data_IF_627350261436
#
_entry.id   IF_627350261436
#
_cell.length_a   1.000
_cell.length_b   1.000
_cell.length_c   1.000
_cell.angle_alpha   90.00
_cell.angle_beta   90.00
_cell.angle_gamma   90.00
#
_symmetry.space_group_name_H-M   'P 1'
#
loop_
_entity.id
_entity.type
_entity.pdbx_description
1 polymer ?
#
# COMPACT_ATOMS: atom_id res chain seq x y z
N UNK A 1 -5.64 -2.03 -5.28
CA UNK A 1 -5.90 -3.17 -5.81
C UNK A 1 -5.44 -4.39 -6.16
N UNK A 2 -4.19 -4.62 -5.00
CA UNK A 2 -3.26 -6.26 -4.71
C UNK A 2 -4.55 -7.18 -4.11
N UNK A 3 -5.26 -6.45 -3.32
CA UNK A 3 -6.51 -7.17 -2.41
C UNK A 3 -7.39 -7.61 -3.12
N UNK A 4 -7.78 -7.01 -4.33
CA UNK A 4 -8.87 -7.30 -5.39
C UNK A 4 -8.23 -8.16 -6.08
N UNK A 5 -7.56 -8.28 -6.96
CA UNK A 5 -6.43 -9.19 -7.50
C UNK A 5 -6.53 -10.72 -6.59
N UNK A 6 -6.16 -10.52 -5.55
CA UNK A 6 -6.31 -12.02 -4.86
C UNK A 6 -7.96 -12.28 -4.82
N UNK A 7 -8.90 -11.53 -5.47
CA UNK A 7 -10.15 -11.67 -5.56
C UNK A 7 -10.58 -12.62 -6.37
N UNK A 8 -10.13 -11.85 -7.78
CA UNK A 8 -10.05 -12.77 -8.84
C UNK A 8 -9.56 -14.10 -9.15
N UNK A 9 -8.25 -14.35 -8.26
CA UNK A 9 -8.06 -15.46 -8.23
C UNK A 9 -8.89 -16.31 -7.38
N UNK A 10 -9.31 -16.06 -6.27
CA UNK A 10 -9.83 -16.63 -5.28
C UNK A 10 -11.50 -17.06 -5.83
N UNK A 11 -11.96 -16.00 -6.84
CA UNK A 11 -13.32 -16.22 -7.49
C UNK A 11 -13.46 -17.47 -8.31
N UNK A 12 -12.17 -17.67 -9.69
CA UNK A 12 -12.12 -18.70 -10.52
C UNK A 12 -12.06 -19.61 -9.57
N UNK A 13 -10.72 -19.74 -8.42
CA UNK A 13 -10.77 -21.05 -7.54
C UNK A 13 -11.50 -21.44 -6.77
N UNK A 14 -12.19 -20.82 -5.97
CA UNK A 14 -13.18 -21.41 -5.05
C UNK A 14 -14.60 -21.39 -5.54
N UNK A 15 -15.34 -21.47 -6.84
CA UNK A 15 -15.95 -21.11 -7.63
C UNK A 15 -17.22 -20.66 -6.96
N UNK A 16 -16.89 -19.64 -6.06
CA UNK A 16 -17.56 -18.75 -5.77
C UNK A 16 -19.32 -18.32 -6.36
N UNK A 17 -20.22 -18.80 -6.06
CA UNK A 17 -21.54 -18.79 -6.89
C UNK A 17 -21.66 -17.37 -7.00
N UNK A 18 -21.33 -16.26 -5.90
CA UNK A 18 -21.23 -15.04 -6.09
C UNK A 18 -20.54 -14.35 -7.17
N UNK A 19 -20.05 -15.11 -8.08
CA UNK A 19 -18.80 -14.50 -9.07
C UNK A 19 -19.07 -15.30 -10.61
N UNK A 20 -20.01 -16.14 -10.70
CA UNK A 20 -20.46 -16.49 -11.76
C UNK A 20 -20.43 -15.95 -13.12
N UNK A 21 -20.88 -14.70 -12.74
CA UNK A 21 -20.64 -13.32 -13.76
C UNK A 21 -19.32 -12.74 -14.34
N UNK A 22 -18.01 -13.45 -13.59
CA UNK A 22 -17.17 -13.36 -14.33
C UNK A 22 -16.44 -14.22 -15.55
N UNK A 23 -17.34 -15.18 -15.74
CA UNK A 23 -16.70 -16.19 -16.55
C UNK A 23 -17.08 -16.01 -18.11
N UNK A 24 -17.81 -14.75 -18.84
CA UNK A 24 -17.60 -14.29 -20.19
C UNK A 24 -16.73 -13.25 -19.97
N UNK A 25 -17.12 -11.54 -19.79
CA UNK A 25 -16.71 -10.52 -20.23
C UNK A 25 -16.33 -9.74 -19.59
N UNK A 26 -16.21 -10.08 -17.99
CA UNK A 26 -16.00 -8.82 -16.91
C UNK A 26 -14.35 -8.78 -16.68
N UNK A 27 -13.53 -10.15 -16.60
CA UNK A 27 -12.18 -10.06 -15.95
C UNK A 27 -11.40 -9.95 -16.63
N UNK A 28 -11.41 -9.79 -17.84
CA UNK A 28 -10.41 -8.75 -18.85
C UNK A 28 -10.19 -7.29 -18.49
N UNK A 29 -11.67 -6.54 -18.29
CA UNK A 29 -11.34 -5.37 -17.63
C UNK A 29 -11.15 -4.90 -16.40
N UNK A 30 -11.75 -6.02 -15.59
CA UNK A 30 -11.23 -5.76 -14.19
C UNK A 30 -9.52 -5.74 -14.35
N UNK A 31 -8.92 -6.90 -14.71
CA UNK A 31 -7.69 -7.08 -14.61
C UNK A 31 -6.84 -6.00 -15.21
N UNK A 32 -6.91 -5.56 -16.10
CA UNK A 32 -6.86 -4.60 -17.15
C UNK A 32 -6.61 -3.07 -15.92
N UNK A 33 -7.95 -3.06 -15.51
CA UNK A 33 -8.33 -1.84 -14.17
C UNK A 33 -7.14 -1.91 -12.94
N UNK A 34 -6.97 -2.95 -12.78
CA UNK A 34 -6.46 -3.33 -11.98
C UNK A 34 -4.42 -2.77 -11.81
N UNK A 35 -4.26 -3.49 -13.47
CA UNK A 35 -2.80 -2.71 -13.94
C UNK A 35 -2.84 -1.88 -13.64
N UNK A 36 -3.62 -0.90 -13.98
CA UNK A 36 -3.83 1.03 -14.56
C UNK A 36 -3.25 1.61 -13.08
N UNK A 37 -4.22 0.76 -11.87
CA UNK A 37 -4.44 1.26 -10.59
C UNK A 37 -3.20 1.02 -10.30
N UNK A 38 -2.48 -0.13 -10.75
CA UNK A 38 -0.96 -0.18 -10.03
C UNK A 38 0.56 0.35 -10.39
N UNK A 39 -0.02 0.51 -11.51
CA UNK A 39 1.22 0.96 -12.50
C UNK A 39 1.18 2.77 -12.26
N UNK A 40 -0.01 3.23 -11.67
CA UNK A 40 0.08 4.71 -11.45
C UNK A 40 0.34 4.67 -10.00
N UNK A 41 0.03 3.77 -9.41
CA UNK A 41 0.97 3.36 -8.19
C UNK A 41 2.60 3.68 -7.92
N UNK A 42 2.94 2.20 -9.32
CA UNK A 42 4.58 2.32 -9.56
C UNK A 42 5.17 3.61 -9.64
N UNK A 43 4.40 4.42 -10.63
CA UNK A 43 5.11 5.87 -11.27
C UNK A 43 4.86 6.48 -10.11
N UNK A 44 4.29 7.06 -9.64
CA UNK A 44 4.00 7.91 -8.01
C UNK A 44 5.12 7.05 -6.77
N UNK A 45 5.48 5.98 -7.07
CA UNK A 45 6.36 4.96 -6.58
C UNK A 45 7.82 5.89 -6.66
N UNK A 46 8.37 5.88 -8.20
CA UNK A 46 9.29 5.76 -8.35
C UNK A 46 9.57 7.51 -8.63
N UNK A 47 8.73 8.41 -8.81
CA UNK A 47 8.87 9.66 -8.71
C UNK A 47 8.50 10.89 -7.30
N UNK A 48 8.75 9.88 -6.15
CA UNK A 48 9.47 10.44 -5.07
C UNK A 48 10.33 10.12 -4.88
N UNK A 49 11.42 9.58 -5.50
CA UNK A 49 12.87 9.37 -5.65
C UNK A 49 13.74 10.88 -5.73
N UNK A 50 14.38 10.93 -4.71
CA UNK A 50 15.22 12.06 -4.99
C UNK A 50 15.77 12.39 -6.70
N UNK A 51 16.31 11.03 -7.11
CA UNK A 51 16.95 11.14 -8.59
C UNK A 51 15.87 9.60 -9.21
N UNK A 52 15.18 9.71 -9.39
CA UNK A 52 14.03 8.71 -10.36
C UNK A 52 14.49 7.96 -11.39
N UNK A 53 15.62 8.62 -12.47
CA UNK A 53 16.17 8.28 -13.44
C UNK A 53 16.76 6.82 -12.77
N UNK A 54 17.50 6.43 -11.74
CA UNK A 54 17.86 5.73 -11.53
C UNK A 54 17.37 4.73 -10.23
N UNK A 55 16.36 4.60 -10.32
CA UNK A 55 15.21 3.38 -10.07
C UNK A 55 15.34 2.41 -10.05
N UNK A 56 16.27 1.46 -10.90
CA UNK A 56 16.86 0.24 -11.33
C UNK A 56 17.73 -0.15 -10.45
N UNK A 57 18.57 0.76 -9.86
CA UNK A 57 19.28 -0.15 -9.07
C UNK A 57 18.98 0.25 -7.37
N UNK A 58 17.67 0.05 -7.19
CA UNK A 58 16.87 -0.03 -6.10
C UNK A 58 16.99 -1.82 -6.11
N UNK A 59 16.97 -2.77 -7.28
CA UNK A 59 17.25 -3.82 -7.33
C UNK A 59 18.93 -4.65 -6.75
N UNK A 60 19.12 -3.26 -6.54
CA UNK A 60 21.23 -3.94 -6.45
C UNK A 60 21.24 -4.95 -5.68
N UNK A 61 20.84 -4.82 -4.17
CA UNK A 61 20.59 -5.39 -2.90
C UNK A 61 19.94 -6.23 -2.53
N UNK A 62 19.28 -7.22 -3.23
CA UNK A 62 18.18 -8.43 -3.08
C UNK A 62 18.34 -9.34 -1.85
N UNK A 63 20.01 -9.86 -1.66
CA UNK A 63 20.25 -10.45 -0.45
C UNK A 63 19.99 -9.88 0.91
N UNK A 64 20.63 -8.41 1.17
CA UNK A 64 20.41 -7.75 2.44
C UNK A 64 19.35 -6.55 2.59
N UNK A 65 19.03 -6.36 1.44
CA UNK A 65 18.49 -5.19 1.72
C UNK A 65 16.71 -5.28 1.53
N UNK A 66 15.97 -5.42 2.43
CA UNK A 66 14.08 -5.49 2.46
C UNK A 66 13.50 -4.40 1.44
N UNK A 67 14.14 -3.64 1.53
CA UNK A 67 13.76 -2.65 0.24
C UNK A 67 13.65 -3.33 -0.99
N UNK A 68 15.04 -4.10 -1.48
CA UNK A 68 15.11 -4.58 -2.91
C UNK A 68 14.22 -5.82 -3.01
N UNK A 69 14.08 -6.59 -1.77
CA UNK A 69 13.01 -7.10 -1.89
C UNK A 69 11.71 -7.11 -1.81
N UNK A 70 11.16 -5.98 -1.16
CA UNK A 70 10.13 -5.50 -1.58
C UNK A 70 9.56 -5.49 -3.18
N UNK A 71 10.78 -4.33 -3.75
CA UNK A 71 10.32 -3.85 -4.96
C UNK A 71 10.64 -5.19 -5.88
N UNK A 72 11.48 -6.31 -5.92
CA UNK A 72 11.54 -7.45 -6.42
C UNK A 72 9.90 -8.48 -6.31
N UNK A 73 9.45 -8.22 -5.07
CA UNK A 73 7.80 -8.91 -5.17
C UNK A 73 6.92 -8.44 -5.32
N UNK A 74 6.72 -6.92 -5.39
CA UNK A 74 6.13 -6.31 -6.36
C UNK A 74 6.08 -6.11 -8.04
N UNK A 75 7.16 -6.21 -8.09
CA UNK A 75 7.24 -6.41 -9.60
C UNK A 75 6.83 -7.96 -9.88
N UNK A 76 7.12 -9.09 -8.97
CA UNK A 76 6.46 -10.62 -9.74
C UNK A 76 5.58 -10.46 -9.38
N UNK A 77 4.83 -9.66 -8.66
CA UNK A 77 3.00 -9.52 -8.83
C UNK A 77 2.41 -8.74 -9.22
N UNK A 78 3.19 -7.63 -10.04
CA UNK A 78 2.80 -7.25 -11.43
C UNK A 78 2.81 -8.29 -12.92
N UNK A 79 3.96 -8.87 -12.96
CA UNK A 79 4.02 -10.21 -13.88
C UNK A 79 2.84 -10.70 -13.69
N UNK A 80 3.02 -11.16 -12.90
CA UNK A 80 1.65 -12.32 -12.33
C UNK A 80 0.10 -11.75 -12.85
N UNK A 81 -0.30 -10.68 -12.26
CA UNK A 81 -1.26 -9.88 -13.01
C UNK A 81 -0.94 -9.76 -14.86
N UNK A 82 -0.14 -9.42 -15.05
CA UNK A 82 -0.11 -8.92 -16.61
C UNK A 82 -0.24 -10.47 -16.95
N UNK A 83 0.48 -11.38 -16.55
CA UNK A 83 0.22 -13.20 -17.29
C UNK A 83 -1.34 -13.63 -17.17
N UNK A 84 -2.36 -13.05 -16.32
CA UNK A 84 -3.34 -13.18 -15.66
C UNK A 84 -3.91 -12.52 -16.79
N UNK A 85 -3.57 -11.11 -16.92
CA UNK A 85 -4.24 -10.74 -18.31
C UNK A 85 -3.96 -11.25 -19.63
N UNK A 86 -2.71 -11.31 -20.09
CA UNK A 86 -2.64 -12.20 -21.35
C UNK A 86 -3.16 -13.79 -21.50
N UNK A 87 -3.04 -14.98 -20.32
CA UNK A 87 -3.93 -15.57 -20.21
C UNK A 87 -5.74 -15.81 -20.62
N UNK A 88 -6.35 -14.82 -19.94
CA UNK A 88 -7.75 -14.54 -20.21
C UNK A 88 -7.71 -13.62 -21.77
N UNK A 89 -6.93 -13.31 -22.21
CA UNK A 89 -7.09 -12.69 -24.04
C UNK A 89 -6.98 -13.40 -24.64
N UNK A 90 -5.67 -14.53 -24.51
CA UNK A 90 -4.95 -15.48 -25.47
C UNK A 90 -5.75 -16.99 -25.39
N UNK A 91 -6.68 -17.21 -24.40
CA UNK A 91 -7.30 -18.40 -23.91
C UNK A 91 -6.45 -19.71 -23.98
N UNK A 92 -5.47 -19.02 -23.40
CA UNK A 92 -3.95 -20.05 -23.18
C UNK A 92 -4.08 -21.15 -21.41
N UNK A 93 -5.23 -21.45 -21.37
CA UNK A 93 -5.33 -21.97 -20.13
C UNK A 93 -4.43 -22.75 -19.12
N UNK A 94 -3.71 -23.28 -19.90
CA UNK A 94 -2.46 -24.15 -19.58
C UNK A 94 -1.58 -22.70 -18.62
N UNK A 95 -1.63 -22.10 -18.92
CA UNK A 95 -0.63 -20.99 -18.21
C UNK A 95 -1.65 -20.43 -16.91
N UNK A 96 -2.81 -20.59 -16.55
CA UNK A 96 -3.53 -19.99 -15.77
C UNK A 96 -3.20 -19.97 -14.49
N UNK A 97 -2.98 -21.58 -13.97
CA UNK A 97 -2.43 -21.72 -12.47
C UNK A 97 -0.88 -21.16 -12.24
N UNK A 98 -0.02 -21.14 -13.50
CA UNK A 98 0.88 -20.56 -13.29
C UNK A 98 1.28 -19.16 -13.10
N UNK A 99 -0.27 -18.24 -13.87
CA UNK A 99 -0.09 -16.82 -13.80
C UNK A 99 -0.75 -16.39 -12.05
N UNK A 100 -1.21 -17.49 -11.47
CA UNK A 100 -2.10 -16.98 -10.26
C UNK A 100 -0.94 -17.16 -9.27
N UNK A 101 0.08 -18.47 -9.53
CA UNK A 101 0.61 -18.98 -8.33
C UNK A 101 2.36 -17.78 -8.36
N UNK A 102 2.37 -17.37 -9.63
CA UNK A 102 3.58 -16.00 -9.58
C UNK A 102 3.06 -14.59 -9.27
N UNK A 103 1.62 -14.61 -9.40
CA UNK A 103 0.57 -13.66 -8.52
C UNK A 103 1.17 -13.81 -7.28
N UNK A 104 0.39 -15.04 -6.79
CA UNK A 104 0.15 -15.27 -5.04
C UNK A 104 1.65 -15.22 -4.19
N UNK A 105 3.09 -15.59 -5.10
CA UNK A 105 4.39 -15.75 -4.41
C UNK A 105 4.41 -14.16 -4.46
N UNK A 106 4.35 -13.27 -5.90
CA UNK A 106 4.30 -11.55 -5.47
C UNK A 106 3.95 -10.94 -4.61
N UNK A 107 2.48 -11.42 -4.14
CA UNK A 107 2.19 -10.77 -3.31
C UNK A 107 2.46 -11.10 -1.94
N UNK A 108 2.27 -12.73 -1.83
CA UNK A 108 3.23 -12.55 -0.41
C UNK A 108 4.68 -12.02 -0.31
N UNK A 109 5.65 -12.29 -1.04
CA UNK A 109 6.84 -11.73 -0.77
C UNK A 109 6.89 -9.60 -0.80
N UNK A 110 5.99 -9.15 -1.91
CA UNK A 110 6.01 -8.19 -1.97
C UNK A 110 5.28 -7.34 -0.63
N UNK A 111 4.39 -7.79 -0.50
CA UNK A 111 3.45 -7.60 1.11
C UNK A 111 4.22 -7.63 2.33
N UNK A 112 5.04 -8.71 2.35
CA UNK A 112 5.37 -8.63 3.55
C UNK A 112 7.02 -8.03 4.01
N UNK A 113 7.45 -7.74 2.73
CA UNK A 113 8.44 -6.76 2.92
C UNK A 113 8.06 -5.24 2.75
N UNK A 114 6.88 -4.88 2.45
CA UNK A 114 6.20 -3.54 2.57
C UNK A 114 5.70 -3.76 4.33
N UNK A 115 5.64 -4.33 4.77
CA UNK A 115 4.96 -4.73 6.36
C UNK A 115 6.66 -4.65 7.22
N UNK A 116 7.63 -5.22 6.84
CA UNK A 116 8.55 -5.58 7.31
C UNK A 116 9.67 -4.14 7.55
N UNK A 117 9.10 -3.11 6.39
CA UNK A 117 9.89 -1.81 6.39
C UNK A 117 9.30 -1.13 7.21
N UNK A 118 8.14 -1.28 8.05
CA UNK A 118 7.93 -0.45 9.24
C UNK A 118 7.93 -0.85 10.32
N UNK A 119 8.09 -2.16 10.67
CA UNK A 119 8.90 -2.74 11.57
C UNK A 119 10.30 -2.37 12.51
N UNK A 120 10.32 -1.18 12.29
CA UNK A 120 11.92 -0.82 12.67
C UNK A 120 11.79 -0.75 14.24
N UNK A 121 12.69 -0.49 14.97
CA UNK A 121 12.81 -0.51 16.31
C UNK A 121 12.98 0.52 16.65
N UNK A 122 13.54 1.80 15.89
CA UNK A 122 13.93 2.88 15.88
C UNK A 122 12.46 4.02 15.87
N UNK A 123 11.92 3.13 15.53
CA UNK A 123 10.72 3.49 15.39
C UNK A 123 9.72 3.37 15.87
N UNK A 124 9.68 3.56 17.44
CA UNK A 124 8.40 3.00 18.42
C UNK A 124 6.88 2.70 18.14
N UNK A 125 6.86 3.56 17.60
CA UNK A 125 5.30 3.76 16.83
C UNK A 125 4.75 2.67 15.87
N UNK A 126 5.73 2.61 15.29
CA UNK A 126 5.42 1.56 13.91
C UNK A 126 5.97 0.31 14.31
N UNK A 127 6.98 -0.29 15.21
CA UNK A 127 7.18 -1.04 15.82
C UNK A 127 6.03 -2.53 16.53
N UNK A 128 5.33 -2.43 15.90
CA UNK A 128 3.96 -3.15 16.38
C UNK A 128 3.37 -4.12 15.61
N UNK A 129 2.56 -5.08 15.50
CA UNK A 129 2.20 -6.19 14.99
C UNK A 129 0.84 -4.98 14.25
N UNK A 130 -0.10 -4.16 15.00
CA UNK A 130 -0.78 -3.98 14.39
C UNK A 130 -0.58 -2.99 12.89
N UNK A 131 0.64 -2.86 12.66
CA UNK A 131 0.95 -1.99 11.36
C UNK A 131 0.64 -3.19 10.07
N UNK A 132 0.97 -4.75 10.44
CA UNK A 132 0.37 -5.48 9.90
C UNK A 132 -1.12 -5.71 9.93
N UNK A 133 -1.76 -5.67 11.18
CA UNK A 133 -3.09 -5.54 10.48
C UNK A 133 -3.97 -4.70 9.92
N UNK A 134 -3.23 -3.36 10.47
CA UNK A 134 -3.91 -2.34 9.41
C UNK A 134 -3.67 -2.76 8.15
N UNK A 135 -2.39 -2.84 7.67
CA UNK A 135 -1.85 -3.45 6.01
C UNK A 135 -3.09 -4.15 5.87
N UNK A 136 -2.66 -5.49 6.01
CA UNK A 136 -3.68 -6.91 5.85
C UNK A 136 -5.25 -6.77 5.63
N UNK A 137 -5.53 -5.36 6.77
CA UNK A 137 -7.33 -5.40 7.05
C UNK A 137 -7.49 -4.51 5.90
N UNK A 138 -7.04 -3.07 5.28
CA UNK A 138 -7.28 -2.59 4.22
C UNK A 138 -6.70 -3.66 3.02
N UNK A 139 -5.91 -4.62 3.46
CA UNK A 139 -5.89 -5.56 1.88
C UNK A 139 -7.57 -6.35 1.82
N UNK A 140 -7.58 -6.83 2.62
CA UNK A 140 -9.28 -7.78 2.75
C UNK A 140 -10.34 -6.65 3.01
N UNK A 141 -9.99 -5.50 3.86
CA UNK A 141 -11.21 -4.37 3.60
C UNK A 141 -11.49 -3.79 2.05
N UNK A 142 -10.90 -2.78 1.74
CA UNK A 142 -10.68 -1.93 0.44
C UNK A 142 -10.76 -3.16 -0.69
N UNK A 143 -9.80 -3.99 -0.48
CA UNK A 143 -9.73 -4.89 -1.88
C UNK A 143 -10.69 -5.48 -2.18
N UNK A 144 -11.69 -6.27 -1.08
CA UNK A 144 -13.07 -6.73 -1.66
C UNK A 144 -13.90 -5.90 -2.07
N UNK A 145 -14.39 -4.40 -1.29
CA UNK A 145 -15.00 -3.25 -1.56
C UNK A 145 -14.31 -2.95 -3.37
N UNK A 146 -13.20 -2.87 -3.71
CA UNK A 146 -12.86 -2.51 -4.92
C UNK A 146 -13.26 -3.58 -5.78
N UNK A 147 -12.97 -4.86 -5.51
CA UNK A 147 -13.47 -6.15 -6.33
C UNK A 147 -14.95 -5.77 -6.91
N UNK A 148 -15.67 -6.14 -5.50
CA UNK A 148 -17.28 -5.73 -6.29
C UNK A 148 -17.53 -4.47 -6.86
N UNK A 149 -16.76 -3.31 -6.24
CA UNK A 149 -17.22 -1.91 -7.14
C UNK A 149 -16.43 -1.89 -8.93
N UNK A 150 -15.61 -3.03 -9.34
CA UNK A 150 -15.70 -3.45 -10.88
C UNK A 150 -16.20 -4.24 -10.97
N UNK A 151 -16.76 -5.67 -10.52
CA UNK A 151 -17.40 -6.28 -10.78
C UNK A 151 -18.71 -5.98 -10.84
N UNK A 152 -19.65 -4.72 -10.83
CA UNK A 152 -20.80 -4.41 -10.30
C UNK A 152 -21.29 -4.26 -12.08
N UNK A 153 -20.99 -3.54 -12.58
CA UNK A 153 -21.72 -3.46 -14.21
C UNK A 153 -21.56 -4.62 -14.80
N UNK A 154 -20.84 -5.95 -14.31
CA UNK A 154 -20.81 -6.87 -14.73
C UNK A 154 -21.93 -8.13 -14.14
N UNK A 155 -22.88 -7.52 -13.50
CA UNK A 155 -23.77 -8.03 -12.64
C UNK A 155 -23.34 -9.04 -11.75
N UNK A 156 -22.88 -8.19 -10.49
CA UNK A 156 -22.99 -8.89 -8.77
C UNK A 156 -24.09 -8.94 -7.96
N UNK A 157 -23.83 -9.96 -7.95
CA UNK A 157 -25.05 -11.20 -7.39
C UNK A 157 -25.10 -10.32 -5.75
N UNK A 158 -26.43 -11.04 -5.10
CA UNK A 158 -26.59 -10.50 -4.02
C UNK A 158 -25.70 -11.62 -2.73
N UNK A 159 -25.98 -12.46 -3.48
CA UNK A 159 -24.84 -13.83 -2.70
C UNK A 159 -23.80 -12.97 -2.69
N UNK A 160 -22.85 -12.24 -4.03
CA UNK A 160 -21.81 -11.98 -4.01
C UNK A 160 -21.13 -10.65 -3.27
N UNK A 161 -22.73 -9.48 -2.74
CA UNK A 161 -22.69 -8.65 -2.32
C UNK A 161 -22.31 -8.95 -0.78
N UNK A 162 -22.68 -10.10 -0.14
CA UNK A 162 -23.22 -10.77 1.02
C UNK A 162 -21.53 -11.12 1.72
N UNK A 163 -20.82 -11.75 0.33
CA UNK A 163 -19.76 -12.44 0.43
C UNK A 163 -18.26 -11.26 0.55
N UNK A 164 -18.36 -10.19 -0.13
CA UNK A 164 -17.51 -9.38 -0.36
C UNK A 164 -17.14 -8.25 1.26
N UNK A 165 -18.57 -8.20 1.64
CA UNK A 165 -19.45 -7.97 2.80
C UNK A 165 -18.60 -8.27 4.28
N UNK A 166 -18.67 -9.80 4.06
CA UNK A 166 -18.31 -10.68 5.17
C UNK A 166 -17.14 -10.91 5.17
N UNK A 167 -16.15 -10.65 4.00
CA UNK A 167 -14.72 -10.29 4.18
C UNK A 167 -14.15 -9.00 4.35
N UNK A 168 -15.31 -7.92 3.76
CA UNK A 168 -14.83 -6.48 4.55
C UNK A 168 -14.81 -6.43 5.84
N UNK A 169 -16.35 -6.99 5.76
CA UNK A 169 -15.93 -6.89 7.96
C UNK A 169 -14.72 -7.69 8.74
N UNK A 170 -14.30 -8.33 8.22
CA UNK A 170 -13.15 -9.52 8.69
C UNK A 170 -11.72 -8.36 8.78
N UNK A 171 -11.47 -7.99 7.43
CA UNK A 171 -10.67 -6.50 7.48
C UNK A 171 -10.81 -5.81 8.18
N UNK A 172 -11.86 -5.19 8.34
CA UNK A 172 -12.09 -3.88 9.23
C UNK A 172 -11.74 -4.29 10.85
N UNK A 173 -12.05 -5.50 11.46
CA UNK A 173 -12.30 -5.86 12.42
C UNK A 173 -10.80 -6.69 13.12
N UNK A 174 -9.68 -7.22 11.91
CA UNK A 174 -8.74 -7.05 12.22
C UNK A 174 -8.09 -5.86 12.11
N UNK A 175 -8.28 -4.54 11.92
CA UNK A 175 -7.37 -3.38 11.70
C UNK A 175 -8.12 -3.29 13.00
N UNK A 176 -8.96 -3.23 13.49
CA UNK A 176 -9.93 -2.62 14.56
C UNK A 176 -9.21 -3.20 15.79
N UNK A 177 -9.04 -4.29 16.07
CA UNK A 177 -8.27 -4.86 16.79
C UNK A 177 -6.82 -4.71 17.32
N UNK A 178 -6.19 -4.41 15.88
CA UNK A 178 -5.15 -3.61 16.22
C UNK A 178 -4.31 -2.74 16.66
N UNK A 179 -5.66 -1.62 16.49
CA UNK A 179 -5.99 -0.10 16.75
C UNK A 179 -6.33 -0.22 18.44
N UNK A 180 -7.24 -1.22 18.60
CA UNK A 180 -7.12 -0.99 20.09
C UNK A 180 -5.97 -1.68 21.28
N UNK A 181 -4.97 -2.80 20.75
CA UNK A 181 -3.77 -3.22 21.05
C UNK A 181 -2.76 -2.32 21.21
N UNK A 182 -2.91 -1.83 20.02
CA UNK A 182 -1.84 -0.74 19.87
C UNK A 182 -1.93 0.30 20.87
N UNK A 183 -2.88 1.07 20.70
CA UNK A 183 -3.47 2.27 21.99
C UNK A 183 -2.84 1.73 23.75
N UNK A 184 -2.73 0.63 23.80
CA UNK A 184 -2.42 0.12 25.05
C UNK A 184 -0.65 0.04 24.80
N UNK A 185 -0.26 -0.54 23.75
CA UNK A 185 0.84 -0.66 23.90
C UNK A 185 1.88 1.13 23.63
N UNK A 186 1.30 2.00 22.97
CA UNK A 186 2.01 3.21 22.53
C UNK A 186 2.11 3.98 23.68
N UNK A 187 0.83 3.61 24.94
CA UNK A 187 1.15 4.20 26.43
C UNK A 187 2.17 3.81 26.95
N UNK A 188 3.15 2.92 27.10
CA UNK A 188 3.85 2.13 28.43
C UNK A 188 4.99 3.38 28.31
N UNK A 189 5.95 3.43 27.64
CA UNK A 189 7.14 4.68 27.88
C UNK A 189 7.63 5.47 26.19
N UNK A 190 7.85 6.24 26.79
CA UNK A 190 9.69 6.68 26.07
C UNK A 190 8.44 7.46 24.45
N UNK A 191 9.41 7.56 23.08
CA UNK A 191 8.53 8.46 22.18
C UNK A 191 7.39 7.77 21.60
N UNK A 192 6.77 6.51 21.84
CA UNK A 192 5.84 5.83 21.72
C UNK A 192 4.38 6.63 22.58
N UNK A 193 5.29 7.17 23.85
CA UNK A 193 3.70 7.78 24.55
C UNK A 193 3.72 9.63 24.10
N UNK A 194 5.10 10.17 23.64
CA UNK A 194 4.98 11.17 22.56
C UNK A 194 4.19 11.64 21.32
N UNK A 195 4.14 9.86 21.17
CA UNK A 195 3.09 9.75 19.42
C UNK A 195 2.03 10.00 19.92
N UNK A 196 1.49 8.70 21.26
CA UNK A 196 0.18 8.90 21.42
C UNK A 196 -0.58 10.24 21.90
N UNK A 197 0.64 11.41 22.84
CA UNK A 197 0.09 12.17 23.33
C UNK A 197 -0.20 12.96 21.82
N UNK A 198 0.37 13.18 21.02
CA UNK A 198 -0.04 13.99 19.57
C UNK A 198 -1.04 13.57 19.31
N UNK A 199 -1.50 12.57 18.87
CA UNK A 199 -2.28 11.63 18.39
C UNK A 199 -3.80 12.17 18.62
N UNK A 200 -3.96 12.22 20.29
CA UNK A 200 -4.93 12.93 21.39
C UNK A 200 -4.82 14.42 20.67
N UNK A 201 -3.97 14.79 21.27
CA UNK A 201 -4.05 16.38 21.05
C UNK A 201 -4.42 16.69 19.58
N UNK A 202 -3.48 17.15 19.00
CA UNK A 202 -3.24 17.45 17.50
C UNK A 202 -4.05 17.20 16.55
N UNK A 203 -3.99 15.76 17.18
CA UNK A 203 -4.56 14.70 15.64
C UNK A 203 -5.65 14.23 16.48
N UNK A 204 -6.79 15.09 17.67
CA UNK A 204 -7.46 14.58 18.65
C UNK A 204 -8.55 14.15 17.47
N UNK A 205 -9.10 14.82 16.47
CA UNK A 205 -10.81 14.93 15.91
C UNK A 205 -10.18 13.78 14.50
N UNK A 206 -8.80 13.56 14.13
CA UNK A 206 -8.85 12.71 12.93
C UNK A 206 -8.90 11.54 14.08
N UNK A 207 -8.43 11.02 14.91
CA UNK A 207 -8.31 10.23 15.85
C UNK A 207 -9.24 9.51 15.76
N UNK A 208 -10.26 10.42 16.56
CA UNK A 208 -12.09 9.95 16.51
C UNK A 208 -12.73 9.41 15.84
N UNK A 209 -12.51 10.42 14.43
CA UNK A 209 -13.07 10.25 13.12
C UNK A 209 -12.50 9.02 12.81
N UNK A 210 -11.97 8.42 12.25
CA UNK A 210 -11.36 7.34 11.61
C UNK A 210 -11.39 5.82 12.84
N UNK A 211 -11.39 6.26 14.21
CA UNK A 211 -12.43 5.11 14.90
C UNK A 211 -13.75 4.86 15.00
N UNK A 212 -14.51 6.83 14.69
CA UNK A 212 -15.64 6.28 14.77
C UNK A 212 -16.22 5.61 13.02
N UNK A 213 -15.33 5.76 11.77
CA UNK A 213 -15.41 5.31 10.70
C UNK A 213 -15.13 4.05 10.61
N UNK A 214 -14.55 3.56 11.66
CA UNK A 214 -14.17 1.91 11.35
C UNK A 214 -15.58 1.26 12.28
N UNK A 215 -16.27 1.49 13.16
CA UNK A 215 -17.22 1.54 14.03
C UNK A 215 -18.25 1.30 12.75
N UNK A 216 -18.82 2.43 12.52
CA UNK A 216 -20.36 2.68 10.97
C UNK A 216 -20.22 1.51 9.85
N UNK A 217 -18.31 1.91 9.25
CA UNK A 217 -18.14 1.19 8.55
C UNK A 217 -18.23 -0.61 8.68
N UNK A 218 -18.01 -1.00 9.68
CA UNK A 218 -18.45 -2.60 10.50
C UNK A 218 -20.02 -2.88 10.22
N UNK A 219 -20.80 -1.55 10.66
CA UNK A 219 -22.31 -1.37 10.89
C UNK A 219 -22.92 -1.59 9.21
N UNK A 220 -22.59 -0.65 8.89
CA UNK A 220 -22.76 -0.65 7.45
C UNK A 220 -22.56 -2.47 6.45
N UNK A 221 -21.20 -3.05 7.00
CA UNK A 221 -21.13 -4.45 6.29
C UNK A 221 -21.90 -5.10 6.42
N UNK A 222 -22.20 -5.37 7.90
CA UNK A 222 -23.59 -6.00 8.30
C UNK A 222 -25.05 -5.59 7.85
N UNK A 223 -25.28 -4.41 7.75
CA UNK A 223 -25.87 -4.43 6.77
C UNK A 223 -26.41 -4.64 5.54
N UNK A 224 -25.17 -4.25 5.02
CA UNK A 224 -25.21 -5.13 3.31
C UNK A 224 -25.22 -6.44 3.40
N UNK A 225 -24.90 -7.38 4.31
CA UNK A 225 -24.84 -8.66 4.48
C UNK A 225 -26.20 -9.54 4.44
N UNK A 226 -27.35 -8.45 5.36
CA UNK A 226 -28.52 -8.45 5.35
C UNK A 226 -29.11 -7.66 3.82
N UNK A 227 -29.12 -6.84 3.47
CA UNK A 227 -29.73 -6.05 2.56
C UNK A 227 -28.73 -5.56 1.90
N UNK A 228 -28.64 -6.88 0.59
CA UNK A 228 -27.79 -6.09 -0.81
C UNK A 228 -27.99 -4.97 -1.26
N UNK A 229 -27.82 -3.82 -1.87
CA UNK A 229 -27.73 -2.85 -2.33
C UNK A 229 -26.77 -2.02 -2.84
N UNK A 230 -26.92 -1.86 -3.94
CA UNK A 230 -25.37 -1.37 -5.18
C UNK A 230 -25.27 0.19 -4.08
N UNK A 231 -26.25 1.02 -4.10
CA UNK A 231 -25.93 2.22 -3.37
C UNK A 231 -25.25 2.11 -2.39
N UNK A 232 -25.87 1.48 -1.27
CA UNK A 232 -25.01 1.41 0.20
C UNK A 232 -23.90 0.32 0.05
N UNK A 233 -23.32 -0.57 -1.09
CA UNK A 233 -22.25 -0.50 -1.38
C UNK A 233 -21.19 0.30 -1.47
N UNK A 234 -21.67 1.27 -2.96
CA UNK A 234 -21.05 2.26 -3.69
C UNK A 234 -20.45 3.34 -2.23
N UNK A 235 -21.82 3.73 -1.29
CA UNK A 235 -21.30 5.06 0.11
C UNK A 235 -20.40 3.74 0.44
N UNK A 236 -20.24 2.89 0.85
CA UNK A 236 -19.66 1.88 1.92
C UNK A 236 -18.28 2.08 1.24
N UNK A 237 -17.55 1.80 0.01
CA UNK A 237 -16.44 1.75 -0.45
C UNK A 237 -16.00 3.27 -0.15
N UNK A 238 -16.69 4.19 -0.72
CA UNK A 238 -16.17 5.79 -0.18
C UNK A 238 -15.86 5.62 0.95
N UNK A 239 -16.52 5.67 1.58
CA UNK A 239 -16.68 5.56 3.19
C UNK A 239 -15.07 4.79 3.96
N UNK A 240 -14.83 3.53 3.64
CA UNK A 240 -13.50 2.82 3.80
C UNK A 240 -12.87 3.31 3.29
N UNK A 241 -12.65 3.94 1.99
CA UNK A 241 -11.92 4.50 1.66
C UNK A 241 -11.06 5.50 2.07
N UNK A 242 -12.15 6.74 3.03
CA UNK A 242 -11.70 7.97 3.70
C UNK A 242 -10.96 7.25 5.13
N UNK A 243 -12.19 6.36 5.32
CA UNK A 243 -11.43 6.20 6.67
C UNK A 243 -9.74 5.14 6.55
N UNK A 244 -9.30 4.58 5.57
CA UNK A 244 -8.18 3.97 5.33
C UNK A 244 -7.29 5.10 5.05
N UNK A 245 -7.77 6.21 4.31
CA UNK A 245 -6.85 7.49 3.82
C UNK A 245 -6.71 8.04 5.47
N UNK A 246 -7.47 8.48 6.38
CA UNK A 246 -7.27 9.00 7.58
C UNK A 246 -6.46 8.02 8.24
N UNK A 247 -6.28 6.57 8.12
CA UNK A 247 -5.68 5.72 9.18
C UNK A 247 -4.05 5.91 8.42
N UNK A 248 -3.48 5.80 6.98
CA UNK A 248 -2.71 6.44 6.49
C UNK A 248 -1.74 7.73 6.78
N UNK A 249 -2.73 8.39 7.06
CA UNK A 249 -2.35 10.10 7.62
C UNK A 249 -2.05 9.89 8.77
N UNK A 250 -2.67 9.14 9.90
CA UNK A 250 -2.52 9.09 11.07
C UNK A 250 -1.01 8.29 11.08
N UNK A 251 -0.68 7.13 10.30
CA UNK A 251 -0.02 6.28 10.85
C UNK A 251 1.85 7.24 10.22
N UNK A 252 1.59 8.44 9.38
CA UNK A 252 3.20 8.99 9.60
C UNK A 252 2.99 9.94 9.83
N UNK A 253 2.24 11.21 10.45
CA UNK A 253 1.82 12.27 10.89
C UNK A 253 2.66 11.85 12.34
N UNK A 254 2.68 10.55 13.25
CA UNK A 254 2.32 10.76 14.18
C UNK A 254 3.68 9.89 14.76
N UNK A 255 4.62 9.69 13.87
CA UNK A 255 5.84 8.95 14.12
C UNK A 255 6.64 10.11 14.09
N UNK A 256 7.42 10.00 15.74
CA UNK A 256 8.38 11.05 16.31
C UNK A 256 10.04 9.46 16.05
N UNK A 257 11.05 10.71 15.88
CA UNK A 257 12.03 9.41 15.39
C UNK A 257 13.11 9.86 17.15
N UNK A 258 13.72 8.23 17.01
CA UNK A 258 14.15 8.27 18.22
C UNK A 258 15.98 8.42 18.38
N UNK A 259 16.63 9.10 16.93
CA UNK A 259 18.23 9.40 16.61
C UNK A 259 17.70 10.67 16.96
N UNK A 260 17.42 11.86 17.03
CA UNK A 260 17.49 12.97 17.02
C UNK A 260 17.01 13.73 18.03
N UNK A 261 18.03 14.51 18.35
CA UNK A 261 17.28 15.67 18.71
C UNK A 261 16.81 17.21 17.70
N UNK A 262 16.88 16.81 16.63
CA UNK A 262 16.32 17.67 15.88
C UNK A 262 14.93 17.22 15.05
N UNK A 263 14.20 16.14 15.64
CA UNK A 263 12.52 16.02 15.98
C UNK A 263 12.32 16.86 16.27
N UNK A 264 13.05 17.90 18.23
CA UNK A 264 12.74 18.82 18.24
C UNK A 264 12.57 19.77 17.95
N UNK A 265 13.33 20.24 16.71
CA UNK A 265 14.21 21.20 15.71
C UNK A 265 12.94 21.49 14.44
N UNK A 266 13.23 20.17 13.54
CA UNK A 266 12.18 20.11 12.61
C UNK A 266 11.12 20.48 12.50
N UNK A 267 9.87 20.00 13.41
CA UNK A 267 8.66 20.21 14.11
C UNK A 267 8.06 21.64 14.66
N UNK A 268 9.54 22.28 14.56
CA UNK A 268 8.79 23.83 15.42
C UNK A 268 9.32 24.75 14.38
N UNK A 269 8.21 24.86 13.84
CA UNK A 269 8.16 26.27 12.94
C UNK A 269 8.63 27.33 12.94
N UNK A 270 8.47 27.77 14.43
CA UNK A 270 9.74 28.80 14.93
C UNK A 270 11.19 28.64 14.40
N UNK A 271 11.68 27.43 14.78
CA UNK A 271 12.75 26.98 14.35
C UNK A 271 13.30 26.84 13.26
N UNK A 272 12.31 26.08 13.00
CA UNK A 272 12.40 26.24 10.94
C UNK A 272 12.71 27.65 10.41
N UNK A 273 11.77 28.15 10.83
CA UNK A 273 11.89 30.20 10.39
C UNK A 273 13.28 30.40 10.46
N UNK A 274 13.21 30.76 11.73
CA UNK A 274 14.56 31.42 12.48
C UNK A 274 15.52 30.72 11.66
N UNK A 275 16.02 29.46 11.41
CA UNK A 275 17.17 28.89 11.15
C UNK A 275 17.42 29.34 9.63
N UNK A 276 15.96 29.64 8.61
CA UNK A 276 16.30 29.79 6.80
C UNK A 276 16.85 31.30 7.46
N UNK A 277 16.03 32.00 8.34
CA UNK A 277 16.34 33.82 8.61
C UNK A 277 18.03 33.90 8.95
N UNK A 278 18.47 32.93 9.68
CA UNK A 278 19.86 32.90 9.99
C UNK A 278 20.73 32.38 9.17
N UNK A 279 20.40 32.00 8.39
CA UNK A 279 21.68 31.40 7.07
C UNK A 279 21.69 29.63 7.71
N UNK A 280 21.23 29.30 8.89
CA UNK A 280 21.53 28.29 9.48
C UNK A 280 20.89 26.64 8.59
N UNK A 281 20.04 27.17 7.27
CA UNK A 281 19.52 26.33 6.41
C UNK A 281 20.55 25.56 5.70
N UNK A 282 22.11 26.22 5.47
CA UNK A 282 22.50 26.73 4.62
C UNK A 282 23.86 25.43 4.89
N UNK A 283 23.92 24.84 6.26
CA UNK A 283 25.00 24.06 6.95
C UNK A 283 24.15 22.86 6.87
N UNK A 284 24.76 22.20 5.93
CA UNK A 284 24.63 20.22 5.90
C UNK A 284 24.63 19.56 7.07
N UNK A 285 25.09 20.10 7.97
CA UNK A 285 25.16 19.74 9.75
C UNK A 285 23.99 19.56 10.20
N UNK A 286 23.12 20.50 10.12
CA UNK A 286 21.88 21.40 10.90
C UNK A 286 20.87 20.59 10.57
N UNK A 287 20.99 19.44 9.40
CA UNK A 287 20.04 18.70 9.02
C UNK A 287 18.87 19.76 8.32
N UNK A 288 18.64 20.90 8.22
CA UNK A 288 17.44 21.96 7.50
C UNK A 288 16.90 21.57 6.11
N UNK A 289 16.38 20.88 5.93
CA UNK A 289 16.47 20.94 4.78
C UNK A 289 15.12 21.96 4.22
N UNK A 290 16.17 23.09 3.28
CA UNK A 290 15.15 24.15 2.54
C UNK A 290 13.93 22.99 1.59
N UNK A 291 12.71 23.68 1.40
CA UNK A 291 11.58 22.60 0.52
C UNK A 291 12.29 23.20 -0.74
N UNK A 292 13.09 22.37 -1.70
CA UNK A 292 13.03 21.99 -3.07
C UNK A 292 12.86 21.17 -3.26
N UNK A 293 11.96 21.62 -4.13
CA UNK A 293 10.82 20.66 -4.86
C UNK A 293 11.78 20.23 -6.73
N UNK A 294 12.34 19.19 -6.60
CA UNK A 294 13.25 18.11 -7.54
C UNK A 294 12.16 17.83 -8.57
N UNK A 295 11.89 19.04 -9.52
CA UNK A 295 11.60 18.45 -11.02
C UNK A 295 12.43 17.41 -11.30
N UNK A 296 11.55 16.18 -12.30
CA UNK A 296 11.99 15.14 -12.87
C UNK A 296 12.87 15.09 -13.85
N UNK A 297 13.73 15.00 -13.93
CA UNK A 297 15.01 15.51 -15.64
C UNK A 297 14.65 14.38 -16.10
N UNK A 298 14.05 14.29 -17.39
CA UNK A 298 13.30 13.71 -18.57
C UNK A 298 14.45 13.53 -19.19
N UNK A 299 15.53 14.93 -19.78
CA UNK A 299 16.92 14.64 -20.21
C UNK A 299 17.76 13.41 -20.03
N UNK A 300 18.04 14.13 -18.60
CA UNK A 300 18.85 12.87 -17.94
C UNK A 300 18.67 11.25 -18.10
N UNK A 301 17.07 11.29 -17.88
CA UNK A 301 16.86 9.77 -18.25
C UNK A 301 17.05 9.11 -19.62
N UNK A 302 16.68 10.26 -20.55
CA UNK A 302 17.00 9.47 -22.03
C UNK A 302 18.59 9.41 -22.38
N UNK A 303 19.26 10.53 -21.52
CA UNK A 303 20.79 10.24 -21.55
C UNK A 303 20.92 9.01 -21.03
N UNK A 304 20.75 8.72 -19.85
CA UNK A 304 20.59 6.94 -19.03
C UNK A 304 20.41 5.78 -20.18
N UNK A 305 19.29 5.94 -21.01
CA UNK A 305 18.93 4.82 -21.51
C UNK A 305 19.76 4.85 -23.20
N UNK A 306 20.47 6.35 -23.33
CA UNK A 306 21.19 6.26 -24.85
C UNK A 306 22.86 5.92 -24.39
N UNK A 307 22.82 5.99 -23.50
CA UNK A 307 24.44 5.58 -22.73
C UNK A 307 24.73 4.04 -22.46
N UNK A 308 23.53 3.65 -21.72
CA UNK A 308 23.93 2.35 -21.39
C UNK A 308 23.86 1.26 -22.59
N UNK A 309 24.86 0.69 -22.65
CA UNK A 309 24.88 -0.76 -23.76
C UNK A 309 24.74 -1.89 -23.08
N UNK A 310 24.03 -2.92 -24.06
CA UNK A 310 23.76 -4.20 -23.71
C UNK A 310 24.28 -4.78 -22.99
N UNK A 311 25.71 -4.60 -22.84
CA UNK A 311 27.03 -5.77 -22.53
C UNK A 311 26.56 -4.86 -20.60
N UNK A 312 26.09 -3.80 -20.79
CA UNK A 312 26.20 -3.33 -19.15
C UNK A 312 25.02 -3.73 -18.45
N UNK A 313 24.24 -3.48 -19.29
CA UNK A 313 22.46 -4.19 -18.83
C UNK A 313 22.58 -5.63 -18.31
N UNK A 314 23.54 -6.50 -19.37
CA UNK A 314 23.88 -7.98 -18.65
C UNK A 314 24.42 -7.90 -17.58
N UNK A 315 25.61 -7.19 -17.53
CA UNK A 315 26.44 -7.08 -16.27
C UNK A 315 25.37 -6.62 -14.96
N UNK A 316 24.80 -5.65 -15.25
CA UNK A 316 23.56 -5.49 -14.34
C UNK A 316 22.30 -6.37 -13.53
N UNK A 317 21.85 -7.04 -14.43
CA UNK A 317 21.16 -7.93 -14.35
C UNK A 317 22.22 -9.53 -13.79
N UNK A 318 23.90 -9.75 -13.91
CA UNK A 318 24.48 -10.76 -13.24
C UNK A 318 24.69 -10.07 -11.74
N UNK A 319 24.78 -8.84 -12.04
CA UNK A 319 25.42 -8.26 -10.25
C UNK A 319 23.89 -8.68 -9.30
N UNK A 320 22.73 -7.99 -9.93
CA UNK A 320 21.44 -8.16 -9.17
C UNK A 320 21.31 -9.68 -8.74
N UNK A 321 21.73 -10.50 -9.55
CA UNK A 321 21.55 -11.89 -9.42
C UNK A 321 22.51 -12.78 -7.95
N UNK A 322 23.39 -11.60 -8.38
CA UNK A 322 24.67 -12.30 -7.12
C UNK A 322 24.80 -11.73 -6.07
N UNK A 323 23.70 -10.90 -6.31
CA UNK A 323 23.74 -9.67 -5.14
C UNK A 323 24.86 -8.83 -4.51
N UNK A 324 25.26 -8.40 -5.37
CA UNK A 324 27.05 -7.67 -4.97
C UNK A 324 28.07 -8.67 -5.00
#
# INVERSE_FOLDING_TARGET
AMGATLWVIAAQLLNLGAVKSTSGNGVIPIIAMLLILLTYGLIKLNLHLGKPQFFYRGYYNLRWSPVSREIAGVTLFVIGLMMMLFVEITGLKIFEYVAYGVTVIGFALGSYYMYKLYRIPARPFWDHWQTGSAFYGTALSLGSLLFGLLLMPFGLSDAGVMQIASIALLGLALESIGHIVHRQDVKKFGESQASYFEQVTTFGKTYQMRNALLGVNMAIMVWLMMEPSALLFAVSFVSVLVSAYLGRILFYALVIPTTMPGGFFWKNDKFKEHAIETGLSDMPQMGIMADRHHKFDVKALVNVIKQTTFKEVFMQIKSIVRGG
#
